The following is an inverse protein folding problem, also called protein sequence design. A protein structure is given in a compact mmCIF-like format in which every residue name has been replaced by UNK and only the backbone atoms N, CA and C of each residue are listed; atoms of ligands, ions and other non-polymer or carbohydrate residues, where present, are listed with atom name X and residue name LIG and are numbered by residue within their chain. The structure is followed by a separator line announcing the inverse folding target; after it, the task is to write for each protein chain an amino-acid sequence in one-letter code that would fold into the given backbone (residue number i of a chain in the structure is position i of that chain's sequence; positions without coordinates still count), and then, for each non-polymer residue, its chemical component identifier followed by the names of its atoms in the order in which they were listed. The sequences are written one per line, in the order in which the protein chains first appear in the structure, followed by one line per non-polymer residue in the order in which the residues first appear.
data_IF_354174547827
#
_entry.id   IF_354174547827
#
_cell.length_a   1.000
_cell.length_b   1.000
_cell.length_c   1.000
_cell.angle_alpha   90.00
_cell.angle_beta   90.00
_cell.angle_gamma   90.00
#
_symmetry.space_group_name_H-M   'P 1'
#
loop_
_entity.id
_entity.type
_entity.pdbx_description
1 polymer ?
#
# COMPACT_ATOMS: atom_id res chain seq x y z
N UNK A 1 5.93 -27.18 -7.84
CA UNK A 1 5.55 -26.48 -6.44
C UNK A 1 4.55 -27.27 -5.61
N UNK A 2 5.19 -27.62 -4.15
CA UNK A 2 4.62 -28.11 -3.18
C UNK A 2 3.69 -27.20 -2.39
N UNK A 3 2.36 -28.16 -1.94
CA UNK A 3 1.56 -27.44 -1.32
C UNK A 3 2.04 -26.17 -0.55
N UNK A 4 2.90 -27.25 0.63
CA UNK A 4 3.46 -25.85 1.47
C UNK A 4 3.73 -23.99 0.88
N UNK A 5 4.47 -24.41 -0.48
CA UNK A 5 4.80 -23.26 -0.76
C UNK A 5 3.96 -22.26 -1.64
N UNK A 6 2.35 -22.55 -1.82
CA UNK A 6 1.22 -22.12 -1.73
C UNK A 6 0.57 -21.69 -0.38
N UNK A 7 1.00 -22.20 0.78
CA UNK A 7 0.50 -21.92 2.23
C UNK A 7 1.62 -20.87 2.25
N UNK A 8 2.40 -20.80 2.24
CA UNK A 8 3.84 -19.99 2.93
C UNK A 8 3.60 -18.35 1.61
N UNK A 9 2.71 -18.69 0.58
CA UNK A 9 2.61 -17.69 0.14
C UNK A 9 1.58 -16.37 -0.07
N UNK A 10 0.68 -17.05 1.37
CA UNK A 10 -0.72 -16.00 2.15
C UNK A 10 0.09 -15.40 3.17
N UNK A 11 -0.25 -14.08 2.93
CA UNK A 11 0.21 -12.95 4.18
C UNK A 11 0.11 -13.46 5.57
N UNK A 12 -1.49 -13.81 5.53
CA UNK A 12 -2.20 -14.02 7.18
C UNK A 12 -1.22 -15.86 7.93
N UNK A 13 -1.01 -16.15 6.53
CA UNK A 13 -0.53 -17.59 7.45
C UNK A 13 1.02 -17.11 8.22
N UNK A 14 1.88 -16.70 6.94
CA UNK A 14 3.50 -15.84 7.14
C UNK A 14 3.36 -15.43 8.53
N UNK A 15 2.17 -14.11 8.91
CA UNK A 15 2.17 -13.60 9.70
C UNK A 15 1.58 -14.35 10.94
N UNK A 16 0.72 -15.14 11.13
CA UNK A 16 0.59 -16.12 12.05
C UNK A 16 1.67 -17.12 12.55
N UNK A 17 2.30 -17.04 11.60
CA UNK A 17 3.51 -18.08 12.12
C UNK A 17 4.62 -17.13 12.76
N UNK A 18 5.48 -16.02 12.28
CA UNK A 18 6.48 -15.36 12.77
C UNK A 18 5.22 -14.72 14.22
N UNK A 19 4.38 -14.68 14.27
CA UNK A 19 3.88 -14.23 15.66
C UNK A 19 3.90 -15.41 16.65
N UNK A 20 3.77 -16.53 16.15
CA UNK A 20 3.61 -17.54 17.32
C UNK A 20 5.24 -17.58 17.24
N UNK A 21 5.87 -18.14 16.64
CA UNK A 21 7.23 -17.64 17.42
C UNK A 21 7.92 -16.81 17.59
N UNK A 22 7.74 -15.55 17.70
CA UNK A 22 7.73 -14.23 18.14
C UNK A 22 7.37 -14.50 19.95
N UNK A 23 6.05 -15.20 19.98
CA UNK A 23 5.51 -15.26 21.68
C UNK A 23 6.17 -16.50 22.15
N UNK A 24 6.56 -17.28 21.33
CA UNK A 24 7.02 -18.54 22.32
C UNK A 24 8.17 -17.94 22.03
N UNK A 25 9.55 -17.51 21.85
CA UNK A 25 10.64 -17.17 22.33
C UNK A 25 10.15 -16.03 22.95
N UNK A 26 9.37 -14.68 23.18
CA UNK A 26 9.43 -14.25 23.97
C UNK A 26 8.65 -14.44 25.42
N UNK A 27 8.23 -15.83 25.46
CA UNK A 27 8.14 -16.47 26.94
C UNK A 27 9.06 -16.99 27.34
N UNK A 28 9.61 -18.11 26.45
CA UNK A 28 10.92 -18.61 27.23
C UNK A 28 12.47 -17.80 27.44
N UNK A 29 12.38 -16.78 26.76
CA UNK A 29 12.88 -15.43 26.93
C UNK A 29 13.18 -14.62 28.32
N UNK A 30 11.81 -14.16 28.48
CA UNK A 30 11.12 -13.74 29.45
C UNK A 30 11.93 -14.04 30.90
N UNK A 31 12.17 -15.56 31.22
CA UNK A 31 12.50 -15.85 32.70
C UNK A 31 14.20 -14.82 33.15
N UNK A 32 15.19 -14.40 31.54
CA UNK A 32 16.27 -14.60 31.38
C UNK A 32 16.60 -12.50 31.69
N UNK A 33 15.43 -11.71 32.70
CA UNK A 33 15.29 -10.34 32.46
C UNK A 33 15.26 -10.66 34.45
N UNK A 34 16.69 -9.84 34.62
CA UNK A 34 16.77 -9.27 35.87
C UNK A 34 16.05 -9.10 36.85
N UNK A 35 15.06 -8.62 36.50
CA UNK A 35 13.63 -7.45 37.17
C UNK A 35 12.25 -8.02 36.83
N UNK A 36 12.26 -9.66 36.65
CA UNK A 36 10.47 -10.03 35.81
C UNK A 36 10.71 -11.60 37.05
N UNK A 37 10.22 -11.15 37.82
CA UNK A 37 9.51 -12.79 38.35
C UNK A 37 8.95 -14.08 37.37
N UNK A 38 9.70 -15.09 37.62
CA UNK A 38 8.94 -16.28 36.68
C UNK A 38 7.52 -16.31 36.04
N UNK A 39 6.87 -16.51 36.83
CA UNK A 39 5.69 -16.16 36.94
C UNK A 39 4.59 -15.18 35.85
N UNK A 40 5.14 -13.99 35.65
CA UNK A 40 5.47 -13.26 34.49
C UNK A 40 5.17 -13.55 33.32
N UNK A 41 6.00 -14.73 32.72
CA UNK A 41 6.49 -14.50 31.53
C UNK A 41 5.76 -14.77 30.43
N UNK A 42 4.23 -14.84 30.67
CA UNK A 42 2.99 -14.61 29.77
C UNK A 42 2.76 -13.17 28.82
N UNK A 43 3.35 -12.08 29.91
CA UNK A 43 3.36 -11.05 29.40
C UNK A 43 4.40 -10.38 28.58
N UNK A 44 5.51 -11.23 28.37
CA UNK A 44 6.58 -11.02 27.73
C UNK A 44 6.00 -11.28 25.84
N UNK A 45 5.05 -12.92 25.92
CA UNK A 45 4.27 -13.54 24.95
C UNK A 45 3.25 -12.16 24.56
N UNK A 46 2.49 -11.88 25.42
CA UNK A 46 1.31 -10.63 24.80
C UNK A 46 2.07 -9.40 24.30
N UNK A 47 3.35 -8.75 24.79
CA UNK A 47 4.18 -7.90 24.22
C UNK A 47 4.59 -8.19 22.55
N UNK A 48 5.03 -9.33 22.37
CA UNK A 48 5.16 -9.95 21.25
C UNK A 48 3.94 -10.17 20.47
N UNK A 49 2.99 -10.82 21.26
CA UNK A 49 1.48 -11.04 19.85
C UNK A 49 1.21 -9.14 19.53
N UNK A 50 1.03 -8.20 20.37
CA UNK A 50 0.71 -6.88 20.16
C UNK A 50 1.33 -5.98 19.35
N UNK A 51 2.83 -5.97 19.43
CA UNK A 51 3.74 -5.50 18.42
C UNK A 51 3.55 -5.96 17.11
N UNK A 52 3.12 -7.06 16.89
CA UNK A 52 2.88 -7.87 15.43
C UNK A 52 2.35 -7.44 14.70
N UNK A 53 3.35 -6.13 14.25
CA UNK A 53 2.26 -6.23 12.66
C UNK A 53 3.05 -6.47 11.28
N UNK A 54 2.69 -6.49 9.56
CA UNK A 54 2.94 -6.38 8.71
C UNK A 54 4.17 -6.09 8.11
N UNK A 55 4.40 -4.65 9.40
CA UNK A 55 5.30 -3.97 8.81
C UNK A 55 6.61 -3.45 10.35
N UNK A 56 7.83 -3.55 9.83
CA UNK A 56 8.85 -3.27 11.21
C UNK A 56 8.12 -1.92 11.87
N UNK A 57 8.18 -0.94 10.86
CA UNK A 57 7.42 0.72 11.51
C UNK A 57 6.51 0.33 12.53
N UNK A 58 5.34 0.21 11.69
CA UNK A 58 3.73 -0.10 12.59
C UNK A 58 4.30 -0.89 13.75
N UNK A 59 4.85 -1.85 13.75
CA UNK A 59 5.31 -2.35 14.91
C UNK A 59 6.12 -2.00 16.07
N UNK A 60 6.99 -1.46 15.59
CA UNK A 60 7.57 -0.28 16.16
C UNK A 60 6.95 0.89 16.86
N UNK A 61 6.16 1.41 16.08
CA UNK A 61 5.45 2.41 16.68
C UNK A 61 3.85 2.08 17.79
N UNK A 62 3.38 1.22 17.42
CA UNK A 62 2.05 0.19 18.42
C UNK A 62 2.90 -0.07 19.26
N UNK A 63 4.05 -0.75 19.20
CA UNK A 63 5.11 -1.06 20.27
C UNK A 63 5.09 -0.27 21.69
N UNK A 64 5.97 1.01 21.06
CA UNK A 64 6.07 2.51 21.24
C UNK A 64 4.60 2.93 22.31
N UNK A 65 3.71 3.28 21.28
CA UNK A 65 1.70 3.34 22.03
C UNK A 65 1.47 2.75 23.19
N UNK A 66 1.90 1.15 23.03
CA UNK A 66 1.26 0.45 23.77
C UNK A 66 2.55 0.53 24.99
N UNK A 67 3.88 0.67 24.90
CA UNK A 67 4.67 0.97 26.02
C UNK A 67 4.18 2.57 26.87
N UNK A 68 4.06 3.30 26.02
CA UNK A 68 3.02 4.88 26.74
C UNK A 68 1.94 4.30 27.17
N UNK A 69 0.86 3.93 26.87
CA UNK A 69 0.04 3.87 27.42
C UNK A 69 0.12 3.02 28.89
N UNK A 70 0.97 1.86 28.92
CA UNK A 70 1.17 1.11 29.70
C UNK A 70 1.61 1.97 31.30
N UNK A 71 2.51 2.70 30.33
CA UNK A 71 3.60 3.46 31.62
C UNK A 71 2.69 4.81 32.26
N UNK A 72 1.99 5.28 31.30
CA UNK A 72 0.36 6.25 32.22
C UNK A 72 -0.27 5.43 33.05
N UNK A 73 -0.79 4.17 32.31
CA UNK A 73 -1.81 3.90 33.40
C UNK A 73 -1.24 3.52 34.81
N UNK A 74 0.17 2.54 34.67
CA UNK A 74 0.78 2.32 35.44
C UNK A 74 0.77 4.07 36.61
N UNK A 75 1.72 4.42 35.94
CA UNK A 75 1.26 5.92 37.16
C UNK A 75 0.61 6.54 37.70
N UNK A 76 -1.27 6.42 37.00
CA UNK A 76 -1.89 6.67 37.56
C UNK A 76 -2.66 5.62 38.29
N UNK A 77 -2.46 4.70 38.18
CA UNK A 77 -2.93 3.74 39.28
C UNK A 77 -1.96 3.50 40.72
N UNK A 78 -0.60 3.78 40.44
CA UNK A 78 0.14 4.20 42.04
C UNK A 78 -0.36 5.46 42.46
N UNK A 79 -0.73 6.58 42.04
CA UNK A 79 -1.18 7.76 42.66
C UNK A 79 -2.85 6.94 43.18
N UNK A 80 -3.72 6.01 42.57
CA UNK A 80 -4.73 5.60 42.99
C UNK A 80 -4.77 4.78 44.10
N UNK A 81 -2.86 3.96 44.15
CA UNK A 81 -2.75 2.96 45.66
C UNK A 81 -2.38 3.91 46.46
N UNK A 82 -1.76 5.26 46.48
CA UNK A 82 -1.18 6.21 47.32
C UNK A 82 -2.74 6.66 47.87
N UNK A 83 -3.87 7.33 47.08
CA UNK A 83 -4.81 7.76 47.74
C UNK A 83 -5.88 6.63 48.63
N UNK A 84 -5.76 5.40 48.05
CA UNK A 84 -6.62 3.91 48.92
C UNK A 84 -5.65 3.90 50.46
N UNK A 85 -4.29 3.98 50.23
CA UNK A 85 -3.22 4.31 51.60
C UNK A 85 -3.34 5.15 52.45
N UNK A 86 -4.00 6.33 51.93
CA UNK A 86 -4.74 7.71 52.65
C UNK A 86 -6.20 7.40 53.19
N UNK A 87 -6.97 5.88 53.51
CA UNK A 87 -8.18 5.80 53.24
C UNK A 87 -9.07 6.43 52.70
N UNK A 88 -8.95 6.57 51.27
CA UNK A 88 -10.15 7.02 50.19
C UNK A 88 -10.64 5.43 50.04
N UNK A 89 -12.40 5.88 50.15
CA UNK A 89 -12.95 4.42 49.56
C UNK A 89 -12.27 3.62 48.26
N UNK A 90 -12.37 2.63 47.73
CA UNK A 90 -12.04 1.75 47.01
C UNK A 90 -12.67 1.73 45.43
N UNK A 91 -14.14 2.10 45.82
CA UNK A 91 -14.87 2.56 44.80
C UNK A 91 -14.47 3.59 43.86
N UNK A 92 -14.16 4.48 44.89
CA UNK A 92 -14.58 5.76 44.57
C UNK A 92 -12.58 6.01 43.42
N UNK A 93 -11.50 5.28 44.10
CA UNK A 93 -10.59 5.44 43.48
C UNK A 93 -10.15 4.45 42.24
N UNK A 94 -10.85 3.82 41.88
CA UNK A 94 -10.81 3.02 41.01
C UNK A 94 -12.15 3.55 39.60
N UNK A 95 -13.03 4.55 40.21
CA UNK A 95 -13.78 4.76 39.26
C UNK A 95 -13.13 5.89 38.64
N UNK A 96 -12.09 6.99 39.57
CA UNK A 96 -11.54 8.29 38.76
C UNK A 96 -10.24 7.72 38.47
N UNK A 97 -9.81 6.66 38.84
CA UNK A 97 -8.27 5.69 38.14
C UNK A 97 -9.21 5.60 36.17
N UNK A 98 -10.43 4.29 36.18
CA UNK A 98 -10.76 4.69 35.07
C UNK A 98 -10.69 5.30 34.13
N UNK A 99 -11.78 6.57 35.00
CA UNK A 99 -12.17 7.50 34.03
C UNK A 99 -11.38 8.99 33.64
N UNK A 100 -10.27 8.91 34.39
CA UNK A 100 -8.92 9.50 34.22
C UNK A 100 -8.13 8.60 33.33
N UNK A 101 -8.44 7.49 33.07
CA UNK A 101 -7.53 6.57 31.95
C UNK A 101 -8.12 6.54 30.64
N UNK A 102 -9.78 6.77 30.62
CA UNK A 102 -10.29 6.49 29.56
C UNK A 102 -10.27 7.65 28.97
N UNK A 103 -10.36 8.97 29.76
CA UNK A 103 -9.98 10.43 29.16
C UNK A 103 -8.27 10.39 28.39
N UNK A 104 -7.25 10.31 29.28
CA UNK A 104 -6.15 10.25 28.64
C UNK A 104 -5.97 9.42 27.47
N UNK A 105 -6.64 8.13 27.67
CA UNK A 105 -6.97 7.36 26.13
C UNK A 105 -6.72 7.69 24.84
N UNK A 106 -8.14 8.71 25.29
CA UNK A 106 -8.76 9.48 23.99
C UNK A 106 -7.60 10.63 23.32
N UNK A 107 -6.78 10.82 23.71
CA UNK A 107 -5.27 11.47 23.35
C UNK A 107 -4.76 11.64 22.46
N UNK A 108 -5.37 11.35 20.72
CA UNK A 108 -4.77 11.72 19.60
C UNK A 108 -3.16 11.01 19.89
N UNK A 109 -2.27 11.51 20.28
CA UNK A 109 -0.73 10.86 20.26
C UNK A 109 -0.86 9.40 20.66
N UNK A 110 -1.71 8.67 21.67
CA UNK A 110 -1.28 7.57 22.11
C UNK A 110 -1.92 6.63 21.33
N UNK A 111 -2.72 6.79 20.10
CA UNK A 111 -3.04 6.09 18.98
C UNK A 111 -3.53 4.63 19.62
N UNK A 112 -2.90 3.57 19.36
CA UNK A 112 -3.52 1.92 19.56
C UNK A 112 -2.92 2.00 21.17
N UNK A 113 -2.06 2.67 21.68
CA UNK A 113 -1.98 2.45 22.88
C UNK A 113 -3.36 3.15 24.70
N UNK A 114 -3.71 4.13 23.71
CA UNK A 114 -5.15 4.56 24.62
C UNK A 114 -5.84 3.42 25.59
N UNK A 115 -6.25 2.54 24.75
CA UNK A 115 -7.05 1.38 25.92
C UNK A 115 -6.12 0.66 26.73
N UNK A 116 -4.69 0.75 26.47
CA UNK A 116 -3.68 0.32 27.58
C UNK A 116 -3.70 0.88 28.90
N UNK A 117 -3.77 2.14 28.37
CA UNK A 117 -4.14 3.51 29.62
C UNK A 117 -5.21 2.49 30.55
N UNK A 118 -6.23 2.34 30.37
CA UNK A 118 -7.34 1.81 30.95
C UNK A 118 -7.25 0.10 31.76
N UNK A 119 -6.25 -0.37 31.08
CA UNK A 119 -5.74 -2.01 31.44
C UNK A 119 -4.93 -2.31 32.42
N UNK A 120 -3.94 -1.48 32.28
CA UNK A 120 -2.69 -0.80 32.67
C UNK A 120 -3.41 -0.51 34.19
N UNK A 121 -3.76 0.65 34.34
CA UNK A 121 -4.39 1.53 35.69
C UNK A 121 -5.25 0.32 36.27
N UNK A 122 -6.39 -0.22 35.76
CA UNK A 122 -7.23 -1.22 36.41
C UNK A 122 -5.81 -2.78 36.54
N UNK A 123 -5.45 -3.26 35.87
CA UNK A 123 -4.50 -4.35 36.33
C UNK A 123 -3.37 -3.93 37.68
N UNK A 124 -2.98 -2.95 37.92
CA UNK A 124 -1.95 -2.40 38.84
C UNK A 124 -2.72 -2.05 40.07
N UNK A 125 -4.04 -1.72 39.58
CA UNK A 125 -4.71 -1.13 41.34
C UNK A 125 -5.30 -2.43 42.01
N UNK A 126 -5.59 -3.27 40.95
CA UNK A 126 -6.12 -4.56 41.92
C UNK A 126 -5.07 -5.18 42.06
N UNK A 127 -3.86 -5.11 41.98
CA UNK A 127 -2.58 -5.55 42.71
C UNK A 127 -2.08 -5.03 43.45
N UNK A 128 -3.03 -4.01 44.36
CA UNK A 128 -2.54 -3.05 45.54
C UNK A 128 -2.41 -3.57 46.29
N UNK A 129 -3.44 -4.95 46.48
CA UNK A 129 -3.28 -5.67 48.08
C UNK A 129 -2.26 -6.62 48.16
N UNK A 130 -1.31 -6.55 47.27
CA UNK A 130 0.03 -7.30 47.33
C UNK A 130 1.28 -6.25 47.39
N UNK A 131 2.27 -6.02 46.56
CA UNK A 131 2.95 -5.34 45.96
C UNK A 131 3.18 -5.06 44.69
N UNK A 132 2.08 -3.67 44.31
CA UNK A 132 1.61 -3.41 43.08
C UNK A 132 2.66 -2.50 42.47
N UNK A 133 3.90 -2.20 43.60
CA UNK A 133 5.23 -1.64 42.57
C UNK A 133 5.81 -2.63 41.94
N UNK A 134 6.33 -3.65 42.38
CA UNK A 134 7.42 -4.81 42.22
C UNK A 134 6.72 -5.16 40.97
N UNK A 135 5.29 -5.71 41.16
CA UNK A 135 4.09 -5.92 39.73
C UNK A 135 4.43 -4.80 38.81
N UNK A 136 3.99 -3.76 39.17
CA UNK A 136 4.22 -2.53 37.75
C UNK A 136 5.86 -2.61 37.04
N UNK A 137 6.65 -2.71 37.72
CA UNK A 137 8.16 -2.88 37.08
C UNK A 137 8.17 -4.48 35.94
N UNK A 138 7.52 -5.30 37.21
CA UNK A 138 7.95 -6.45 36.10
C UNK A 138 6.76 -6.43 35.05
N UNK A 139 5.80 -6.35 34.88
CA UNK A 139 4.60 -5.68 34.18
C UNK A 139 5.37 -4.97 33.11
N UNK A 140 5.46 -4.04 33.18
CA UNK A 140 6.10 -2.98 32.00
C UNK A 140 7.21 -3.49 31.47
N UNK A 141 8.47 -3.95 32.06
CA UNK A 141 10.15 -4.47 31.48
C UNK A 141 9.52 -6.00 30.95
N UNK A 142 8.57 -6.68 31.40
CA UNK A 142 8.16 -7.93 30.58
C UNK A 142 7.62 -7.60 28.96
N UNK A 143 6.63 -6.80 29.06
CA UNK A 143 5.64 -6.54 28.09
C UNK A 143 6.61 -5.47 27.26
N UNK A 144 7.83 -5.08 27.18
CA UNK A 144 8.49 -3.96 26.59
C UNK A 144 9.63 -4.76 25.86
N UNK A 145 9.87 -6.00 26.66
CA UNK A 145 10.76 -7.20 26.33
C UNK A 145 10.35 -8.01 25.12
N UNK A 146 9.08 -8.75 25.50
CA UNK A 146 8.22 -9.20 24.94
C UNK A 146 8.11 -8.35 23.14
N UNK A 147 7.70 -6.96 23.44
CA UNK A 147 7.57 -5.79 22.11
C UNK A 147 9.15 -5.62 21.66
N UNK A 148 10.70 -5.87 21.84
CA UNK A 148 11.84 -5.85 21.35
C UNK A 148 11.80 -7.41 20.56
N UNK A 149 11.92 -8.48 21.33
CA UNK A 149 11.42 -9.98 20.74
C UNK A 149 10.77 -9.77 19.57
N UNK A 150 9.39 -9.25 19.23
CA UNK A 150 8.30 -8.99 18.32
C UNK A 150 8.72 -8.98 17.03
N UNK A 151 9.16 -7.62 17.86
CA UNK A 151 10.21 -6.89 16.45
C UNK A 151 11.41 -7.34 15.72
N UNK A 152 12.29 -7.50 16.71
CA UNK A 152 13.36 -8.29 16.23
C UNK A 152 13.34 -9.86 15.49
N UNK A 153 12.27 -10.42 15.86
CA UNK A 153 11.72 -11.67 14.74
C UNK A 153 11.19 -11.36 13.21
N UNK A 154 10.10 -10.13 13.43
CA UNK A 154 9.48 -9.53 12.36
C UNK A 154 10.59 -8.74 11.37
N UNK A 155 12.03 -8.71 12.33
CA UNK A 155 12.79 -8.07 11.42
C UNK A 155 13.86 -9.04 10.60
N UNK A 156 14.01 -10.25 11.47
CA UNK A 156 14.50 -11.24 11.43
C UNK A 156 14.15 -12.18 10.29
N UNK A 157 12.61 -12.80 10.25
CA UNK A 157 12.00 -13.18 9.79
C UNK A 157 11.69 -12.50 8.38
N UNK A 158 12.29 -13.21 6.82
CA UNK A 158 11.60 -12.45 5.76
C UNK A 158 10.63 -11.57 5.44
N UNK A 159 11.14 -10.33 5.43
CA UNK A 159 10.29 -9.12 4.81
C UNK A 159 9.07 -9.47 4.31
N UNK A 160 7.94 -9.19 4.06
CA UNK A 160 7.26 -10.02 3.83
C UNK A 160 7.20 -9.26 1.78
N UNK A 161 6.90 -10.44 0.76
CA UNK A 161 6.69 -10.14 -0.27
C UNK A 161 5.76 -9.26 -1.01
N UNK A 162 5.99 -7.59 -0.60
CA UNK A 162 4.92 -6.83 -0.77
C UNK A 162 5.49 -6.25 -2.13
N UNK A 163 7.29 -6.24 -2.67
CA UNK A 163 7.81 -5.81 -3.92
C UNK A 163 7.33 -6.50 -5.00
N UNK A 164 7.50 -8.25 -4.74
CA UNK A 164 7.25 -8.92 -5.81
C UNK A 164 5.75 -8.50 -6.27
N UNK A 165 4.64 -8.46 -4.68
CA UNK A 165 3.23 -8.11 -4.73
C UNK A 165 2.92 -7.02 -5.75
N UNK A 166 3.67 -5.83 -5.38
CA UNK A 166 3.66 -4.57 -6.22
C UNK A 166 4.13 -4.72 -7.76
N UNK A 167 4.93 -5.62 -7.84
CA UNK A 167 5.08 -6.08 -9.73
C UNK A 167 3.82 -6.32 -10.24
N UNK A 168 3.15 -7.29 -9.78
CA UNK A 168 2.34 -8.15 -10.60
C UNK A 168 1.20 -7.38 -10.62
N UNK A 169 0.89 -6.53 -9.29
CA UNK A 169 -0.18 -5.46 -9.78
C UNK A 169 0.01 -4.51 -10.72
N UNK A 170 1.19 -3.86 -10.99
CA UNK A 170 1.70 -3.13 -11.52
C UNK A 170 1.53 -3.82 -13.24
N UNK A 171 1.86 -5.02 -12.95
CA UNK A 171 1.70 -5.86 -14.10
C UNK A 171 0.06 -5.70 -14.87
N UNK A 172 -0.69 -6.25 -14.10
CA UNK A 172 -2.32 -6.11 -14.03
C UNK A 172 -2.62 -4.91 -14.23
N UNK A 173 -2.28 -3.75 -13.74
CA UNK A 173 -2.87 -2.28 -14.17
C UNK A 173 -2.16 -2.15 -15.86
N UNK A 174 -1.35 -2.78 -16.58
CA UNK A 174 -0.94 -2.07 -17.48
C UNK A 174 -1.18 -2.94 -18.32
N UNK A 175 -1.69 -4.39 -17.99
CA UNK A 175 -2.89 -5.47 -19.17
C UNK A 175 -4.12 -4.65 -18.92
N UNK A 176 -4.79 -4.46 -17.90
CA UNK A 176 -5.81 -3.24 -18.21
C UNK A 176 -5.85 -2.00 -19.21
N UNK A 177 -4.81 -1.03 -19.17
CA UNK A 177 -4.74 -0.04 -19.81
C UNK A 177 -4.46 -0.40 -21.24
N UNK A 178 -3.59 -1.94 -21.14
CA UNK A 178 -3.37 -2.22 -22.48
C UNK A 178 -4.98 -2.18 -23.52
N UNK A 179 -5.75 -3.48 -22.63
CA UNK A 179 -7.14 -3.77 -23.43
C UNK A 179 -8.01 -3.01 -23.36
N UNK A 180 -8.00 -1.75 -22.43
CA UNK A 180 -8.49 -0.41 -22.98
C UNK A 180 -7.97 0.41 -24.41
N UNK A 181 -6.98 0.52 -23.96
CA UNK A 181 -6.78 0.42 -25.67
C UNK A 181 -6.76 -0.10 -27.07
N UNK A 182 -6.87 -1.13 -26.57
CA UNK A 182 -7.21 -2.10 -27.59
C UNK A 182 -8.65 -1.85 -28.15
N UNK A 183 -9.92 -2.04 -26.94
CA UNK A 183 -10.86 -1.71 -27.03
C UNK A 183 -11.53 -0.15 -27.96
N UNK A 184 -10.19 0.80 -27.48
CA UNK A 184 -10.48 1.95 -28.09
C UNK A 184 -10.35 1.84 -29.84
N UNK A 185 -8.39 0.92 -29.96
CA UNK A 185 -8.79 1.13 -31.44
C UNK A 185 -9.96 0.62 -32.34
N UNK A 186 -9.90 -1.15 -31.62
CA UNK A 186 -11.51 -1.47 -32.53
C UNK A 186 -12.19 -1.17 -32.41
N UNK A 187 -12.40 -0.22 -31.60
CA UNK A 187 -14.15 1.00 -31.65
C UNK A 187 -14.20 1.68 -32.96
N UNK A 188 -12.50 2.44 -32.70
CA UNK A 188 -12.19 3.23 -33.87
C UNK A 188 -12.47 2.38 -35.54
N UNK A 189 -11.41 1.17 -35.75
CA UNK A 189 -11.59 0.40 -36.72
C UNK A 189 -13.07 -0.11 -37.05
N UNK A 190 -13.77 -0.25 -36.37
CA UNK A 190 -15.08 -0.70 -36.92
C UNK A 190 -16.64 0.92 -37.29
N UNK A 191 -15.44 2.10 -36.50
CA UNK A 191 -16.53 3.22 -36.46
C UNK A 191 -17.55 3.06 -35.77
N UNK A 192 -17.66 2.40 -34.40
CA UNK A 192 -18.55 2.39 -33.80
C UNK A 192 -17.85 2.71 -31.99
N UNK A 193 -17.73 4.20 -32.07
CA UNK A 193 -17.56 4.18 -30.62
C UNK A 193 -18.32 4.49 -29.25
N UNK A 194 -18.02 3.08 -28.81
CA UNK A 194 -19.59 3.06 -27.94
C UNK A 194 -18.94 3.70 -26.68
N UNK A 195 -19.32 4.90 -26.24
CA UNK A 195 -19.32 5.46 -24.70
C UNK A 195 -19.23 4.78 -23.69
N UNK A 196 -20.35 3.62 -23.42
CA UNK A 196 -20.48 3.25 -21.95
C UNK A 196 -19.69 2.12 -21.98
N UNK A 197 -19.29 1.27 -23.03
CA UNK A 197 -18.09 0.53 -22.86
C UNK A 197 -16.82 0.94 -22.68
N UNK A 198 -16.56 2.23 -23.13
CA UNK A 198 -15.28 2.95 -22.94
C UNK A 198 -15.53 3.39 -21.45
N UNK A 199 -16.51 3.90 -21.11
CA UNK A 199 -16.43 4.42 -19.60
C UNK A 199 -16.62 3.27 -18.55
N UNK A 200 -16.68 2.08 -19.20
CA UNK A 200 -16.93 0.80 -18.37
C UNK A 200 -15.58 0.51 -18.20
N UNK A 201 -14.79 0.25 -19.35
CA UNK A 201 -13.16 0.01 -19.80
C UNK A 201 -12.07 1.08 -18.48
N UNK A 202 -12.45 2.46 -18.58
CA UNK A 202 -11.69 3.21 -17.67
C UNK A 202 -11.91 2.77 -16.39
N UNK A 203 -13.40 2.96 -15.78
CA UNK A 203 -13.84 2.24 -14.56
C UNK A 203 -12.90 1.08 -14.03
N UNK A 204 -12.71 0.19 -14.68
CA UNK A 204 -11.78 -0.99 -14.71
C UNK A 204 -10.58 -1.06 -14.15
N UNK A 205 -10.24 0.34 -15.16
CA UNK A 205 -8.22 0.53 -15.17
C UNK A 205 -8.14 1.38 -13.61
N UNK A 206 -9.40 2.50 -13.04
CA UNK A 206 -9.53 2.95 -11.76
C UNK A 206 -9.68 2.18 -10.37
N UNK A 207 -10.51 0.89 -11.00
CA UNK A 207 -10.30 -0.20 -9.77
C UNK A 207 -9.03 -0.87 -9.22
N UNK A 208 -7.95 -0.78 -10.54
CA UNK A 208 -7.28 -1.89 -10.40
C UNK A 208 -5.81 -0.53 -9.63
N UNK A 209 -5.98 0.43 -10.63
CA UNK A 209 -5.04 1.50 -9.95
C UNK A 209 -5.47 2.06 -8.27
N UNK A 210 -6.02 2.73 -7.76
CA UNK A 210 -6.33 2.20 -6.93
C UNK A 210 -5.80 1.15 -6.14
N UNK A 211 -5.97 -0.38 -6.46
CA UNK A 211 -5.56 -1.24 -5.48
C UNK A 211 -4.16 -1.30 -5.57
N UNK A 212 -3.65 -0.59 -7.10
CA UNK A 212 -2.13 -1.32 -7.00
C UNK A 212 -1.30 0.33 -6.33
N UNK A 213 -2.10 1.11 -5.74
CA UNK A 213 -1.82 2.25 -5.18
C UNK A 213 -1.27 2.19 -3.85
N UNK A 214 -2.55 1.23 -3.13
CA UNK A 214 -2.03 1.06 -1.82
C UNK A 214 -1.07 0.10 -1.65
N UNK A 215 -1.29 -0.70 -2.25
CA UNK A 215 -0.43 -2.20 -1.84
C UNK A 215 1.13 -1.50 -2.72
N UNK A 216 1.23 -0.18 -3.69
CA UNK A 216 2.64 0.21 -3.92
C UNK A 216 2.63 0.90 -2.47
N UNK A 217 1.93 1.82 -1.72
CA UNK A 217 2.23 2.18 -0.85
C UNK A 217 2.86 1.72 0.86
N UNK A 218 1.58 0.24 0.14
CA UNK A 218 2.15 -0.48 2.06
C UNK A 218 3.61 -1.01 2.03
N UNK A 219 4.25 -1.68 0.44
CA UNK A 219 5.26 -1.59 0.07
C UNK A 219 6.57 -0.69 0.43
N UNK A 220 5.97 0.50 0.06
CA UNK A 220 7.25 1.32 0.47
C UNK A 220 6.88 2.26 2.01
N UNK A 221 6.18 2.09 2.73
CA UNK A 221 6.05 2.13 4.18
C UNK A 221 6.98 0.79 5.14
N UNK A 222 6.97 -0.64 4.00
CA UNK A 222 8.02 -1.66 4.39
C UNK A 222 9.44 -1.42 3.96
N UNK A 223 9.32 -0.79 3.07
CA UNK A 223 11.10 -0.77 2.55
C UNK A 223 11.31 0.12 3.52
N UNK A 224 10.60 1.57 3.93
CA UNK A 224 11.41 2.67 4.61
C UNK A 224 12.10 2.50 5.73
N UNK A 225 10.94 1.42 6.36
CA UNK A 225 11.42 0.89 7.86
C UNK A 225 12.58 -0.68 7.84
N UNK A 226 13.01 -1.19 6.86
CA UNK A 226 13.63 -2.16 6.79
C UNK A 226 15.26 -1.98 6.46
N UNK A 227 16.24 -1.91 7.55
CA UNK A 227 17.50 -1.71 7.95
C UNK A 227 18.76 -2.61 6.77
N UNK A 228 17.28 -4.05 6.23
CA UNK A 228 18.07 -4.44 5.22
C UNK A 228 17.72 -4.46 3.55
N UNK A 229 16.90 -2.57 3.48
CA UNK A 229 16.90 -2.13 2.54
C UNK A 229 18.22 -2.31 1.37
N UNK A 230 19.18 -2.25 1.22
CA UNK A 230 21.00 -2.10 0.43
C UNK A 230 20.58 -3.43 -0.74
N UNK A 231 19.39 -4.56 -0.06
CA UNK A 231 19.91 -5.41 -0.95
C UNK A 231 18.50 -5.93 -1.96
N UNK A 232 17.46 -4.38 -2.10
CA UNK A 232 16.48 -5.07 -2.90
C UNK A 232 16.48 -3.02 -3.52
N UNK A 233 17.44 -2.17 -3.78
CA UNK A 233 16.95 -1.08 -3.85
C UNK A 233 16.83 -0.59 -5.35
N UNK A 234 17.20 -1.66 -5.75
CA UNK A 234 17.21 -1.45 -7.80
C UNK A 234 15.38 -1.56 -7.80
N UNK A 235 14.88 -3.30 -7.67
CA UNK A 235 14.07 -3.59 -7.59
C UNK A 235 13.09 -2.54 -6.86
N UNK A 236 13.19 -1.75 -6.24
CA UNK A 236 12.31 -0.67 -5.47
C UNK A 236 12.45 0.32 -6.07
N UNK A 237 13.39 1.17 -6.81
CA UNK A 237 13.24 2.51 -7.48
C UNK A 237 12.86 1.91 -9.10
N UNK A 238 12.75 0.66 -9.43
CA UNK A 238 12.48 0.13 -10.85
C UNK A 238 10.31 0.20 -10.43
N UNK A 239 10.36 -0.59 -9.12
CA UNK A 239 8.65 -0.50 -8.93
C UNK A 239 8.22 0.98 -8.92
N UNK A 240 8.39 1.89 -8.27
CA UNK A 240 8.19 2.80 -7.96
C UNK A 240 8.69 3.99 -9.56
N UNK A 241 9.12 3.73 -10.38
CA UNK A 241 9.17 4.12 -11.96
C UNK A 241 8.06 3.89 -12.51
N UNK A 242 7.55 2.47 -12.42
CA UNK A 242 6.59 1.92 -13.15
C UNK A 242 5.30 2.64 -12.58
N UNK A 243 5.21 2.59 -11.31
CA UNK A 243 4.08 2.97 -10.54
C UNK A 243 3.77 4.87 -11.18
N UNK A 244 4.79 5.39 -11.03
CA UNK A 244 4.54 6.92 -11.78
C UNK A 244 4.29 6.82 -13.69
N UNK A 245 4.96 5.79 -14.06
CA UNK A 245 4.42 5.41 -15.41
C UNK A 245 3.43 5.18 -15.55
N UNK A 246 2.80 3.73 -14.91
CA UNK A 246 1.51 3.64 -14.90
C UNK A 246 0.36 4.84 -14.70
N UNK A 247 0.41 5.45 -13.25
CA UNK A 247 -0.23 6.73 -13.18
C UNK A 247 -0.64 7.79 -14.05
N UNK A 248 0.32 8.02 -14.65
CA UNK A 248 0.67 8.88 -16.07
C UNK A 248 0.24 8.44 -16.97
N UNK A 249 0.42 7.15 -17.65
CA UNK A 249 -0.47 6.11 -18.40
C UNK A 249 -2.13 6.11 -18.36
N UNK A 250 -2.59 6.13 -17.28
CA UNK A 250 -4.16 6.45 -16.81
C UNK A 250 -4.97 7.80 -16.97
N UNK A 251 -3.77 8.52 -16.65
CA UNK A 251 -4.36 10.24 -16.64
C UNK A 251 -4.47 10.17 -18.31
N UNK A 252 -3.94 9.60 -18.91
CA UNK A 252 -3.79 10.18 -20.36
C UNK A 252 -4.51 9.07 -21.36
N UNK A 253 -4.63 8.17 -20.10
CA UNK A 253 -5.89 7.28 -21.28
C UNK A 253 -7.65 7.57 -21.24
N UNK A 254 -7.51 7.79 -19.71
CA UNK A 254 -8.78 9.04 -19.88
C UNK A 254 -9.12 10.16 -20.71
N UNK A 255 -7.71 11.13 -21.09
CA UNK A 255 -7.58 12.22 -22.10
C UNK A 255 -7.48 11.42 -23.35
N UNK A 256 -6.97 10.49 -23.86
CA UNK A 256 -7.21 9.99 -25.28
C UNK A 256 -8.97 9.33 -24.96
N UNK A 257 -9.60 8.86 -24.27
CA UNK A 257 -11.23 8.05 -24.25
C UNK A 257 -12.06 9.52 -24.61
N UNK A 258 -11.88 10.52 -23.56
CA UNK A 258 -12.22 11.78 -23.71
C UNK A 258 -12.47 12.39 -25.43
N UNK A 259 -10.88 12.47 -25.66
CA UNK A 259 -10.91 13.36 -27.09
C UNK A 259 -11.19 12.06 -28.24
N UNK A 260 -11.55 11.09 -27.89
CA UNK A 260 -11.89 10.32 -28.97
C UNK A 260 -13.72 10.34 -28.55
N UNK A 261 -14.40 10.13 -27.67
CA UNK A 261 -15.71 10.26 -27.61
C UNK A 261 -16.31 12.06 -28.37
N UNK A 262 -15.39 13.19 -28.14
CA UNK A 262 -15.76 14.43 -28.36
C UNK A 262 -15.84 14.44 -29.89
N UNK A 263 -14.77 13.74 -30.72
CA UNK A 263 -13.96 13.86 -31.87
C UNK A 263 -15.65 12.95 -32.99
N UNK A 264 -15.94 11.68 -31.95
CA UNK A 264 -16.90 11.06 -32.52
C UNK A 264 -18.52 11.95 -32.39
N UNK A 265 -18.72 12.98 -31.52
CA UNK A 265 -19.68 13.74 -31.21
C UNK A 265 -19.67 14.92 -32.46
N UNK A 266 -19.19 15.47 -32.58
CA UNK A 266 -18.70 16.38 -33.40
C UNK A 266 -18.94 15.86 -35.15
N UNK A 267 -19.69 14.97 -35.56
CA UNK A 267 -19.77 14.72 -36.67
C UNK A 267 -18.84 13.97 -37.00
N UNK A 268 -18.39 13.32 -38.52
CA UNK A 268 -17.36 11.87 -38.77
C UNK A 268 -16.29 13.09 -39.79
N UNK A 269 -15.63 13.98 -38.91
CA UNK A 269 -14.53 14.68 -39.09
C UNK A 269 -12.98 13.89 -39.62
N UNK A 270 -12.92 12.59 -39.06
CA UNK A 270 -12.13 11.94 -39.85
C UNK A 270 -13.21 10.85 -40.47
N UNK A 271 -12.44 10.87 -41.61
CA UNK A 271 -12.97 10.09 -43.00
C UNK A 271 -12.67 8.47 -42.52
N UNK A 272 -12.97 7.78 -43.38
CA UNK A 272 -12.33 6.34 -43.05
C UNK A 272 -11.00 6.16 -42.93
N UNK A 273 -10.16 6.76 -43.82
CA UNK A 273 -8.88 6.53 -43.83
C UNK A 273 -8.19 6.98 -42.66
N UNK A 274 -8.15 8.28 -42.29
CA UNK A 274 -8.05 8.88 -40.83
C UNK A 274 -8.35 8.26 -40.16
N UNK A 275 -9.26 7.24 -40.18
CA UNK A 275 -9.90 6.57 -38.75
C UNK A 275 -9.30 5.66 -38.65
N UNK A 276 -9.06 4.80 -39.35
CA UNK A 276 -7.85 3.30 -39.79
C UNK A 276 -6.38 3.90 -39.56
N UNK A 277 -6.42 5.08 -39.79
CA UNK A 277 -4.70 5.81 -39.31
C UNK A 277 -4.62 5.59 -37.89
N UNK A 278 -6.00 6.15 -37.78
CA UNK A 278 -5.70 6.48 -35.75
C UNK A 278 -6.19 5.17 -35.36
N UNK A 279 -6.71 4.42 -35.96
CA UNK A 279 -7.11 3.19 -35.25
C UNK A 279 -5.91 2.61 -34.99
N UNK A 280 -4.58 2.62 -36.52
CA UNK A 280 -3.66 1.90 -35.98
C UNK A 280 -2.56 2.34 -35.26
N UNK A 281 -2.27 3.57 -35.35
CA UNK A 281 -1.70 4.22 -34.14
C UNK A 281 -1.64 3.77 -32.79
N UNK A 282 -3.08 3.78 -32.43
CA UNK A 282 -3.18 3.23 -31.21
C UNK A 282 -2.68 1.64 -31.02
N UNK A 283 -3.52 0.88 -31.32
CA UNK A 283 -2.99 -0.21 -31.58
C UNK A 283 -1.27 -0.47 -31.37
N UNK A 284 -0.70 0.05 -31.95
CA UNK A 284 0.71 0.25 -32.03
C UNK A 284 1.40 0.67 -30.56
N UNK A 285 0.72 1.81 -30.24
CA UNK A 285 0.73 2.52 -28.86
C UNK A 285 0.46 1.24 -27.81
N UNK A 286 -0.61 0.59 -27.93
CA UNK A 286 -1.47 -0.54 -27.23
C UNK A 286 -0.04 -2.06 -26.82
N UNK A 287 0.29 -1.77 -28.44
CA UNK A 287 1.65 -2.87 -28.09
C UNK A 287 2.35 -2.78 -27.52
N UNK A 288 3.24 -1.76 -27.76
CA UNK A 288 4.45 -0.84 -26.93
C UNK A 288 4.15 -0.45 -25.06
N UNK A 289 2.90 -0.41 -24.97
CA UNK A 289 2.19 -0.54 -23.46
C UNK A 289 2.69 -1.91 -23.02
N UNK A 290 1.84 -2.98 -23.81
CA UNK A 290 2.13 -4.31 -23.30
C UNK A 290 3.11 -4.86 -22.87
N UNK A 291 4.33 -4.23 -23.33
CA UNK A 291 5.91 -4.71 -23.66
C UNK A 291 6.19 -4.89 -21.93
N UNK A 292 6.68 -6.31 -21.40
CA UNK A 292 7.02 -6.30 -20.09
C UNK A 292 8.42 -5.59 -19.87
N UNK A 293 8.86 -5.26 -18.81
CA UNK A 293 10.08 -4.57 -18.30
C UNK A 293 11.39 -5.50 -18.81
N UNK A 294 11.93 -4.76 -19.88
CA UNK A 294 13.09 -6.23 -20.16
C UNK A 294 13.17 -6.71 -21.87
N UNK A 295 11.55 -6.22 -21.54
CA UNK A 295 11.55 -7.05 -23.56
C UNK A 295 12.37 -6.52 -24.48
N UNK A 296 13.19 -7.47 -25.10
CA UNK A 296 13.99 -7.29 -26.19
C UNK A 296 13.53 -7.02 -27.24
N UNK A 297 12.20 -6.84 -27.61
CA UNK A 297 11.35 -6.21 -28.77
C UNK A 297 11.02 -4.85 -28.28
N UNK A 298 11.30 -4.26 -27.40
CA UNK A 298 10.94 -2.82 -26.86
C UNK A 298 11.07 -1.85 -27.83
N UNK A 299 12.46 -1.85 -28.29
CA UNK A 299 12.87 -0.89 -29.52
C UNK A 299 12.19 -1.01 -30.76
N UNK A 300 11.83 -2.34 -31.25
CA UNK A 300 11.03 -2.27 -32.07
C UNK A 300 9.37 -1.96 -32.33
N UNK A 301 9.24 -2.52 -30.74
CA UNK A 301 7.33 -1.46 -30.60
C UNK A 301 7.78 -0.24 -30.40
N UNK A 302 8.57 0.54 -30.11
CA UNK A 302 8.85 1.82 -29.77
C UNK A 302 8.60 2.54 -31.49
N UNK A 303 9.61 1.99 -32.08
CA UNK A 303 9.73 2.27 -33.55
C UNK A 303 8.36 2.34 -34.51
N UNK A 304 7.81 0.86 -34.36
CA UNK A 304 6.58 0.77 -34.81
C UNK A 304 5.11 1.81 -34.33
N UNK A 305 5.11 1.81 -32.72
CA UNK A 305 4.37 3.09 -32.89
C UNK A 305 4.52 4.01 -33.28
N UNK A 306 5.95 4.97 -33.14
CA UNK A 306 6.08 6.11 -33.50
C UNK A 306 5.79 6.36 -35.29
N UNK A 307 6.05 5.16 -35.93
CA UNK A 307 5.75 5.03 -37.15
C UNK A 307 4.04 5.74 -37.44
N UNK A 308 3.39 4.67 -37.12
CA UNK A 308 2.54 4.33 -36.95
C UNK A 308 1.71 5.88 -36.22
N UNK A 309 1.95 6.53 -35.60
CA UNK A 309 1.96 8.11 -35.20
C UNK A 309 2.05 9.36 -36.29
N UNK A 310 3.07 8.83 -36.57
CA UNK A 310 3.72 9.59 -38.13
C UNK A 310 3.05 9.69 -39.24
N UNK A 311 2.36 7.92 -39.32
CA UNK A 311 1.46 8.41 -40.50
C UNK A 311 0.41 8.94 -40.30
N UNK A 312 -0.57 8.63 -38.81
CA UNK A 312 -1.19 9.18 -38.82
C UNK A 312 -1.67 10.93 -39.06
N UNK A 313 -0.47 11.50 -38.87
CA UNK A 313 0.26 12.89 -38.41
C UNK A 313 -0.12 13.53 -40.09
N UNK A 314 0.65 12.61 -40.95
CA UNK A 314 1.01 12.99 -42.40
C UNK A 314 -0.81 13.07 -43.16
N UNK A 315 -1.69 12.36 -42.61
CA UNK A 315 -3.16 12.16 -42.77
C UNK A 315 -3.97 13.42 -42.77
N UNK A 316 -3.44 14.08 -41.10
CA UNK A 316 -4.13 14.79 -40.92
C UNK A 316 -3.86 16.38 -41.63
N UNK A 317 -2.51 16.66 -42.17
CA UNK A 317 -2.19 17.79 -42.87
C UNK A 317 -2.05 18.01 -44.23
N UNK A 318 -3.07 16.95 -44.69
CA UNK A 318 -3.79 17.38 -45.96
C UNK A 318 -4.51 18.26 -46.64
N UNK A 319 -4.71 19.18 -47.41
CA UNK A 319 -4.81 20.50 -47.47
C UNK A 319 -6.17 20.47 -48.07
N UNK A 320 -7.34 18.80 -48.00
CA UNK A 320 -8.60 18.95 -48.61
C UNK A 320 -9.18 18.96 -46.55
N UNK A 321 -8.52 18.90 -45.76
CA UNK A 321 -9.09 18.99 -44.54
C UNK A 321 -9.85 19.95 -44.02
N UNK A 322 -11.21 20.36 -44.60
CA UNK A 322 -11.64 22.03 -44.42
C UNK A 322 -12.14 21.89 -43.37
N UNK A 323 -11.73 22.18 -41.88
CA UNK A 323 -12.27 22.79 -41.18
C UNK A 323 -11.32 22.74 -39.62
N UNK A 324 -10.90 24.08 -39.00
CA UNK A 324 -9.89 24.30 -38.21
C UNK A 324 -10.12 23.42 -36.91
N UNK A 325 -11.04 23.31 -36.16
CA UNK A 325 -11.92 22.40 -35.37
C UNK A 325 -11.55 20.77 -35.48
N UNK A 326 -11.67 20.47 -36.68
CA UNK A 326 -11.05 18.90 -36.90
C UNK A 326 -9.68 18.59 -36.43
N UNK A 327 -8.47 19.81 -37.43
CA UNK A 327 -7.58 19.79 -37.07
C UNK A 327 -6.85 19.64 -35.53
N UNK A 328 -7.67 20.60 -34.47
CA UNK A 328 -6.87 20.87 -33.59
C UNK A 328 -7.51 19.41 -32.71
N UNK A 329 -8.57 18.90 -33.03
CA UNK A 329 -8.80 17.54 -32.26
C UNK A 329 -8.13 16.31 -32.72
N UNK A 330 -7.86 16.23 -33.72
CA UNK A 330 -6.45 15.44 -34.44
C UNK A 330 -5.30 15.79 -33.58
N UNK A 331 -4.95 16.81 -33.58
CA UNK A 331 -3.59 17.39 -32.98
C UNK A 331 -3.64 16.54 -31.50
N UNK A 332 -4.75 17.35 -31.05
CA UNK A 332 -4.93 16.76 -29.33
C UNK A 332 -4.58 15.38 -29.03
N UNK A 333 -5.50 14.56 -30.46
CA UNK A 333 -5.37 13.00 -29.83
C UNK A 333 -3.63 12.56 -30.04
N UNK A 334 -3.00 13.19 -31.32
CA UNK A 334 -1.68 12.81 -31.75
C UNK A 334 -0.73 13.32 -30.39
N UNK A 335 -0.70 14.44 -29.96
CA UNK A 335 -0.09 14.88 -28.60
C UNK A 335 -0.48 13.86 -27.12
N UNK A 336 -1.65 13.56 -27.18
CA UNK A 336 -1.93 12.39 -26.70
C UNK A 336 -1.19 11.29 -26.31
N UNK A 337 -1.03 10.85 -27.72
CA UNK A 337 -0.62 9.36 -27.92
C UNK A 337 0.95 9.31 -28.11
N UNK A 338 1.73 10.97 -28.12
CA UNK A 338 3.04 11.33 -28.16
C UNK A 338 3.44 11.00 -26.89
N UNK A 339 2.48 11.83 -26.20
CA UNK A 339 2.95 11.20 -24.21
C UNK A 339 2.84 10.35 -23.65
N UNK A 340 2.16 9.71 -24.23
CA UNK A 340 1.77 7.74 -23.71
C UNK A 340 3.12 7.21 -23.93
N UNK A 341 3.48 7.93 -26.07
CA UNK A 341 4.97 7.03 -25.91
C UNK A 341 6.16 7.46 -24.90
N UNK A 342 5.89 8.76 -24.62
CA UNK A 342 6.99 9.40 -23.60
C UNK A 342 6.95 8.86 -22.55
N UNK A 343 5.70 8.29 -21.59
CA UNK A 343 5.82 8.07 -20.64
C UNK A 343 6.54 6.60 -20.40
N UNK A 344 6.45 5.81 -21.49
CA UNK A 344 6.71 4.51 -21.94
C UNK A 344 8.39 4.37 -22.15
N UNK A 345 8.94 5.37 -22.63
CA UNK A 345 10.22 5.27 -22.92
C UNK A 345 11.50 4.73 -21.56
N UNK A 346 11.21 5.07 -20.14
CA UNK A 346 12.34 4.40 -19.40
C UNK A 346 12.13 3.36 -19.39
N UNK A 347 11.40 2.48 -20.00
CA UNK A 347 10.94 0.89 -19.66
C UNK A 347 11.35 -0.05 -21.39
N UNK A 348 11.93 0.66 -22.75
CA UNK A 348 12.29 0.23 -23.39
C UNK A 348 13.98 0.00 -23.63
#
# INVERSE_FOLDING_TARGET
MTYAARLAAQPRLLLAAKTAVAAVLAWYLAPMIPFAEDQYSYYGALGALVTMHPTVARSARVGGEVLMGLALGIALSLCGVAALRAGVPGGLVLGVVIGVAVLLGGWRFLGTGGDWVALAGLFVLLAAGGDPEGFSVSYLGTVAFGIVIGIAVNLLVVPPLYIRRAGKQLSLLRDELTTLLDEASDALARGDVDRDGLALALARVDEVSTTVREEVREAEESARANPRRRRHVDERDENMKRMEAMERLGYLAHELVDLLVDVQDADPALGPDGRQALARAIAEVSDLVAAPVGDPDARSRLAAASRALDAYEAGIVSPDSGLCRETAAAAAIDLCLRRIIDATRPFV
#
